data_IF_287965908893
#
_entry.id   IF_287965908893
#
_cell.length_a   1.000
_cell.length_b   1.000
_cell.length_c   1.000
_cell.angle_alpha   90.00
_cell.angle_beta   90.00
_cell.angle_gamma   90.00
#
_symmetry.space_group_name_H-M   'P 1'
#
loop_
_entity.id
_entity.type
_entity.pdbx_description
1 polymer ?
#
# COMPACT_ATOMS: atom_id res chain seq x y z
N UNK A 1 -3.23 26.72 -2.67
CA UNK A 1 -3.98 27.67 -2.04
C UNK A 1 -4.37 28.69 -2.83
N UNK A 2 -3.98 29.11 -3.79
CA UNK A 2 -3.68 30.56 -5.18
C UNK A 2 -5.11 29.96 -6.09
N UNK A 3 -4.95 28.57 -6.64
CA UNK A 3 -6.40 28.43 -6.81
C UNK A 3 -7.92 28.81 -6.23
N UNK A 4 -8.33 28.09 -4.91
CA UNK A 4 -9.04 28.47 -4.33
C UNK A 4 -9.03 29.88 -3.63
N UNK A 5 -8.40 30.45 -3.85
CA UNK A 5 -8.95 31.89 -3.11
C UNK A 5 -9.41 32.76 -4.61
N UNK A 6 -8.67 32.29 -5.87
CA UNK A 6 -9.22 32.69 -7.01
C UNK A 6 -10.87 32.55 -7.40
N UNK A 7 -10.98 31.26 -7.35
CA UNK A 7 -12.09 30.72 -7.47
C UNK A 7 -13.25 31.53 -6.80
N UNK A 8 -13.33 31.25 -5.56
CA UNK A 8 -13.86 31.61 -4.45
C UNK A 8 -13.72 33.18 -4.31
N UNK A 9 -12.92 33.99 -5.16
CA UNK A 9 -13.41 35.47 -5.05
C UNK A 9 -12.92 35.90 -3.19
N UNK A 10 -12.29 35.15 -2.79
CA UNK A 10 -11.46 35.44 -1.04
C UNK A 10 -10.54 36.55 -1.33
N UNK A 11 -11.27 37.92 -0.60
CA UNK A 11 -10.16 38.67 -0.46
C UNK A 11 -9.76 38.97 0.85
N UNK A 12 -9.98 37.57 1.67
CA UNK A 12 -9.75 37.92 3.07
C UNK A 12 -8.87 37.04 3.10
N UNK A 13 -8.12 36.10 2.21
CA UNK A 13 -7.28 34.60 2.20
C UNK A 13 -7.79 33.86 3.06
N UNK A 14 -9.17 34.18 3.88
CA UNK A 14 -9.99 32.85 4.81
C UNK A 14 -9.71 31.39 4.50
N UNK A 15 -10.33 31.09 3.48
CA UNK A 15 -10.78 29.80 2.54
C UNK A 15 -8.73 29.24 2.71
N UNK A 16 -8.26 30.53 2.46
CA UNK A 16 -6.60 29.40 1.77
C UNK A 16 -5.99 29.61 2.84
N UNK A 17 -6.01 30.32 3.74
CA UNK A 17 -5.71 29.84 5.70
C UNK A 17 -6.12 28.56 6.22
N UNK A 18 -7.51 28.25 6.20
CA UNK A 18 -8.05 27.38 6.86
C UNK A 18 -7.50 26.12 6.40
N UNK A 19 -7.49 26.02 4.70
CA UNK A 19 -7.32 24.95 3.84
C UNK A 19 -5.42 24.76 4.08
N UNK A 20 -4.89 25.49 4.28
CA UNK A 20 -3.61 25.16 4.63
C UNK A 20 -3.27 24.61 6.18
N UNK A 21 -4.17 25.02 6.55
CA UNK A 21 -4.25 24.51 8.25
C UNK A 21 -4.53 23.21 8.32
N UNK A 22 -5.65 23.23 7.37
CA UNK A 22 -6.08 21.12 7.77
C UNK A 22 -5.45 20.78 6.74
N UNK A 23 -4.31 21.01 5.51
CA UNK A 23 -3.48 20.41 4.67
C UNK A 23 -1.96 20.07 5.34
N UNK A 24 -2.08 20.89 6.60
CA UNK A 24 -0.07 20.63 7.36
C UNK A 24 -0.97 20.16 8.35
N UNK A 25 -2.06 19.99 9.08
CA UNK A 25 -2.48 19.01 10.55
C UNK A 25 -2.40 17.56 9.70
N UNK A 26 -3.26 17.35 8.62
CA UNK A 26 -3.08 15.72 8.17
C UNK A 26 -2.10 15.52 7.45
N UNK A 27 -1.57 16.45 6.78
CA UNK A 27 0.12 15.68 6.31
C UNK A 27 1.14 15.49 7.14
N UNK A 28 1.11 16.56 8.29
CA UNK A 28 2.15 15.86 9.13
C UNK A 28 2.01 14.31 9.75
N UNK A 29 0.15 14.16 10.20
CA UNK A 29 0.07 12.70 10.44
C UNK A 29 0.18 12.08 9.59
N UNK A 30 0.29 12.11 8.18
CA UNK A 30 0.56 11.11 7.29
C UNK A 30 2.29 10.80 7.10
N UNK A 31 2.72 11.97 7.18
CA UNK A 31 4.41 11.90 6.76
C UNK A 31 5.00 10.95 7.88
N UNK A 32 4.47 11.52 9.29
CA UNK A 32 4.96 10.67 10.32
C UNK A 32 4.68 9.33 9.90
N UNK A 33 2.85 8.71 10.03
CA UNK A 33 2.87 7.53 9.42
C UNK A 33 4.00 6.83 8.45
N UNK A 34 4.41 7.56 7.52
CA UNK A 34 5.81 6.78 6.32
C UNK A 34 6.56 6.75 7.28
N UNK A 35 6.98 7.93 8.30
CA UNK A 35 8.34 7.34 8.60
C UNK A 35 8.49 5.82 9.63
N UNK A 36 7.09 5.66 10.27
CA UNK A 36 7.04 4.95 11.33
C UNK A 36 7.24 3.46 10.16
N UNK A 37 6.34 3.72 8.95
CA UNK A 37 6.60 2.26 8.44
C UNK A 37 8.33 1.95 7.96
N UNK A 38 8.85 3.31 7.68
CA UNK A 38 10.36 2.85 7.59
C UNK A 38 11.08 1.79 8.42
N UNK A 39 10.72 2.46 9.73
CA UNK A 39 11.62 2.29 11.02
C UNK A 39 11.18 0.99 10.86
N UNK A 40 10.10 -0.04 10.92
CA UNK A 40 9.57 -1.23 10.92
C UNK A 40 9.97 -2.14 9.99
N UNK A 41 10.27 -1.55 8.76
CA UNK A 41 10.92 -2.12 7.77
C UNK A 41 12.37 -2.38 7.70
N UNK A 42 13.07 -1.58 8.31
CA UNK A 42 14.31 -2.16 8.47
C UNK A 42 14.66 -2.57 9.90
N UNK A 43 13.81 -2.66 10.87
CA UNK A 43 13.77 -3.29 11.93
C UNK A 43 13.40 -4.67 11.84
N UNK A 44 12.64 -4.80 10.82
CA UNK A 44 12.06 -6.29 10.28
C UNK A 44 13.47 -7.19 9.58
N UNK A 45 13.66 -6.32 8.34
CA UNK A 45 14.91 -6.65 7.61
C UNK A 45 16.13 -6.70 8.28
N UNK A 46 16.54 -5.87 8.73
CA UNK A 46 18.20 -5.64 9.44
C UNK A 46 18.11 -5.95 10.58
N UNK A 47 17.07 -6.26 11.92
CA UNK A 47 17.24 -6.26 13.13
C UNK A 47 17.71 -4.81 13.91
N UNK A 48 18.13 -3.55 13.40
CA UNK A 48 18.45 -2.33 13.54
C UNK A 48 17.45 -1.50 14.35
N UNK A 49 17.99 -0.61 15.67
CA UNK A 49 16.62 -0.48 16.11
C UNK A 49 15.53 0.64 15.40
N UNK A 50 14.73 0.56 15.65
CA UNK A 50 13.35 1.18 14.77
C UNK A 50 13.48 2.77 14.73
N UNK A 51 13.93 3.29 16.29
CA UNK A 51 13.53 4.89 16.19
C UNK A 51 14.83 5.16 15.48
N UNK A 52 16.65 4.89 15.80
CA UNK A 52 17.20 4.93 14.71
C UNK A 52 16.84 4.64 13.26
N UNK A 53 16.32 3.94 13.02
CA UNK A 53 16.33 3.78 10.84
C UNK A 53 14.81 4.88 10.93
N UNK A 54 13.77 5.26 11.88
CA UNK A 54 13.31 6.14 11.27
C UNK A 54 13.46 7.46 11.02
N UNK A 55 14.53 8.11 12.24
CA UNK A 55 15.13 9.44 12.19
C UNK A 55 16.11 9.05 11.41
N UNK A 56 16.51 8.60 10.96
CA UNK A 56 17.94 8.03 9.81
C UNK A 56 17.29 8.36 8.58
N UNK A 57 15.77 7.84 8.33
CA UNK A 57 15.37 7.94 6.96
C UNK A 57 14.72 9.14 6.88
N UNK A 58 13.94 10.00 7.65
CA UNK A 58 13.74 11.40 7.75
C UNK A 58 14.87 12.33 7.76
N UNK A 59 16.35 12.20 8.30
CA UNK A 59 17.20 12.83 7.71
C UNK A 59 17.11 12.96 6.37
N UNK A 60 17.49 11.87 5.44
CA UNK A 60 17.82 11.51 4.72
C UNK A 60 16.70 11.93 3.16
N UNK A 61 15.26 12.14 3.58
CA UNK A 61 14.41 12.60 2.80
C UNK A 61 14.49 13.57 3.29
N UNK A 62 15.09 14.53 4.43
CA UNK A 62 14.84 16.05 4.14
C UNK A 62 16.17 16.44 3.47
N UNK A 63 17.02 16.06 3.93
CA UNK A 63 18.31 16.40 2.90
C UNK A 63 18.31 16.24 1.21
N UNK A 64 17.74 15.00 1.10
CA UNK A 64 17.84 15.69 -0.54
C UNK A 64 16.62 16.40 -1.57
N UNK A 65 15.76 16.58 -0.38
CA UNK A 65 14.73 17.35 -0.68
C UNK A 65 14.69 18.71 -0.53
N UNK A 66 15.75 18.94 0.57
CA UNK A 66 16.28 20.59 0.76
C UNK A 66 16.92 20.74 -0.57
N UNK A 67 17.90 19.71 -1.22
CA UNK A 67 19.07 20.28 -1.78
C UNK A 67 18.22 20.34 -3.41
N UNK A 68 17.67 19.07 -3.68
CA UNK A 68 17.39 18.91 -4.99
C UNK A 68 15.30 19.44 -5.32
N UNK A 69 15.01 20.16 -4.41
CA UNK A 69 14.03 20.36 -4.43
C UNK A 69 12.76 19.23 -4.97
N UNK A 70 11.62 19.95 -5.81
CA UNK A 70 10.89 18.87 -6.36
C UNK A 70 11.67 18.14 -7.51
N UNK A 71 12.63 18.53 -8.62
CA UNK A 71 13.26 17.69 -9.30
C UNK A 71 13.63 16.59 -8.93
N UNK A 72 14.56 16.97 -7.75
CA UNK A 72 14.86 15.44 -6.77
C UNK A 72 13.98 14.61 -6.82
N UNK A 73 13.04 15.13 -6.04
CA UNK A 73 11.53 14.17 -5.59
C UNK A 73 11.71 13.60 -6.64
N UNK A 74 10.74 14.26 -7.68
CA UNK A 74 10.49 13.48 -9.10
C UNK A 74 11.47 12.44 -9.76
N UNK A 75 12.59 12.97 -9.71
CA UNK A 75 13.85 11.71 -9.78
C UNK A 75 13.55 10.63 -9.26
N UNK A 76 13.66 10.97 -8.34
CA UNK A 76 14.04 9.38 -6.66
C UNK A 76 12.14 9.10 -6.92
N UNK A 77 11.52 9.41 -6.83
CA UNK A 77 9.87 8.42 -7.29
C UNK A 77 9.93 7.61 -8.21
N UNK A 78 10.75 8.33 -9.94
CA UNK A 78 11.21 7.45 -10.72
C UNK A 78 11.85 6.33 -10.52
N UNK A 79 12.43 6.46 -10.38
CA UNK A 79 13.31 5.25 -9.65
C UNK A 79 13.33 4.29 -8.89
N UNK A 80 12.91 4.75 -8.15
CA UNK A 80 12.14 4.14 -6.97
C UNK A 80 11.05 3.41 -6.96
N UNK A 81 10.39 3.86 -8.33
CA UNK A 81 8.66 3.37 -9.09
C UNK A 81 9.18 2.28 -10.17
N UNK A 82 10.69 2.94 -10.67
CA UNK A 82 11.12 1.27 -11.55
C UNK A 82 11.73 0.20 -10.65
N UNK A 83 12.44 0.77 -9.56
CA UNK A 83 12.67 -0.72 -8.56
C UNK A 83 11.81 -1.29 -8.16
N UNK A 84 10.92 -0.48 -7.69
CA UNK A 84 9.28 -1.14 -6.68
C UNK A 84 8.50 -2.54 -8.15
N UNK A 85 8.47 -1.83 -9.36
CA UNK A 85 8.02 -2.76 -10.29
C UNK A 85 8.97 -4.18 -10.93
N UNK A 86 10.18 -3.98 -10.30
CA UNK A 86 11.18 -4.86 -10.51
C UNK A 86 10.86 -5.62 -9.35
N UNK A 87 10.94 -5.58 -8.52
CA UNK A 87 11.03 -6.12 -7.05
C UNK A 87 9.54 -6.57 -7.18
N UNK A 88 8.62 -6.47 -7.49
CA UNK A 88 7.52 -7.29 -7.50
C UNK A 88 7.45 -8.24 -8.57
N UNK A 89 7.77 -8.05 -9.66
CA UNK A 89 8.11 -9.18 -10.33
C UNK A 89 8.93 -10.19 -10.00
N UNK A 90 10.15 -9.90 -9.63
CA UNK A 90 11.10 -11.17 -8.67
C UNK A 90 10.61 -11.42 -7.89
N UNK A 91 9.63 -11.25 -6.95
CA UNK A 91 8.72 -11.79 -5.54
C UNK A 91 7.63 -12.71 -6.42
N UNK A 92 7.06 -12.09 -6.91
CA UNK A 92 6.25 -13.35 -7.81
C UNK A 92 6.47 -14.05 -8.59
N UNK A 93 7.41 -14.08 -8.77
CA UNK A 93 8.01 -14.92 -10.24
C UNK A 93 8.23 -15.78 -9.33
N UNK A 94 9.49 -15.86 -8.13
CA UNK A 94 10.23 -16.25 -7.41
C UNK A 94 9.08 -16.94 -6.52
N UNK A 95 7.78 -16.69 -6.05
CA UNK A 95 7.01 -17.32 -5.29
C UNK A 95 6.06 -18.20 -6.00
N UNK A 96 5.82 -18.08 -7.38
CA UNK A 96 5.07 -18.82 -7.97
C UNK A 96 6.14 -19.79 -8.49
N UNK A 97 7.22 -19.99 -8.60
CA UNK A 97 8.18 -21.34 -8.36
C UNK A 97 7.91 -21.73 -6.80
N UNK A 98 8.42 -21.04 -6.22
CA UNK A 98 8.73 -22.35 -4.65
C UNK A 98 7.50 -22.55 -4.39
N UNK A 99 6.21 -22.34 -4.61
CA UNK A 99 4.82 -23.49 -4.64
C UNK A 99 5.16 -24.45 -5.36
N UNK A 100 5.48 -24.45 -6.36
CA UNK A 100 5.20 -25.52 -7.09
C UNK A 100 4.24 -25.11 -8.33
N UNK A 101 3.80 -23.74 -8.57
CA UNK A 101 2.91 -23.38 -9.65
C UNK A 101 1.56 -22.62 -8.88
N UNK A 102 0.93 -21.88 -10.15
CA UNK A 102 -0.49 -21.23 -10.08
C UNK A 102 -1.80 -22.35 -9.70
N UNK A 103 -1.64 -23.87 -10.29
CA UNK A 103 -2.37 -24.57 -9.67
C UNK A 103 -2.85 -25.06 -8.32
N UNK A 104 -1.58 -25.43 -7.51
CA UNK A 104 -1.31 -25.39 -6.65
C UNK A 104 -1.83 -24.37 -5.46
N UNK A 105 -1.44 -23.12 -5.79
CA UNK A 105 -2.11 -22.18 -4.91
C UNK A 105 -3.52 -21.57 -5.12
N UNK A 106 -4.28 -22.26 -6.49
CA UNK A 106 -5.30 -22.14 -6.82
C UNK A 106 -6.32 -23.24 -6.11
N UNK A 107 -5.58 -24.35 -6.30
CA UNK A 107 -5.89 -26.05 -5.28
C UNK A 107 -6.80 -25.48 -3.97
N UNK A 108 -5.63 -24.76 -3.28
CA UNK A 108 -5.01 -24.29 -1.87
C UNK A 108 -6.65 -23.16 -1.16
N UNK A 109 -6.24 -22.23 -2.01
CA UNK A 109 -7.25 -21.38 -1.98
C UNK A 109 -8.95 -21.60 -2.14
N UNK A 110 -9.15 -22.40 -3.20
CA UNK A 110 -10.51 -23.53 -3.20
C UNK A 110 -11.19 -24.22 -1.86
N UNK A 111 -9.98 -24.25 -0.85
CA UNK A 111 -10.73 -25.37 -0.07
C UNK A 111 -10.85 -24.46 1.22
N UNK A 112 -10.74 -22.47 0.33
CA UNK A 112 -11.20 -21.85 1.92
C UNK A 112 -12.30 -21.66 1.58
N UNK A 113 -13.15 -21.52 2.27
CA UNK A 113 -14.97 -21.52 2.27
C UNK A 113 -15.05 -19.46 1.98
N UNK A 114 -15.42 -19.96 0.41
CA UNK A 114 -16.13 -18.59 -0.05
C UNK A 114 -14.79 -17.40 0.09
N UNK A 115 -13.77 -17.90 -0.12
CA UNK A 115 -12.36 -16.81 -0.32
C UNK A 115 -12.25 -16.43 -1.76
N UNK A 116 -12.61 -17.14 -2.59
CA UNK A 116 -12.31 -16.72 -4.25
C UNK A 116 -13.85 -16.14 -4.48
N UNK A 117 -14.47 -16.20 -3.96
CA UNK A 117 -15.76 -15.19 -4.12
C UNK A 117 -15.69 -13.89 -3.64
N UNK A 118 -15.84 -12.64 -4.61
CA UNK A 118 -15.72 -11.55 -4.34
C UNK A 118 -16.65 -10.55 -4.06
N UNK A 119 -17.76 -11.19 -3.61
CA UNK A 119 -19.08 -11.14 -2.80
C UNK A 119 -18.76 -11.28 -0.99
N UNK A 120 -18.23 -12.25 -1.02
CA UNK A 120 -18.28 -12.68 0.60
C UNK A 120 -16.71 -12.50 1.34
N UNK A 121 -16.72 -12.14 2.23
CA UNK A 121 -15.60 -12.03 3.03
C UNK A 121 -15.80 -13.26 3.92
N UNK A 122 -14.24 -14.10 4.21
CA UNK A 122 -14.59 -14.72 5.02
C UNK A 122 -13.17 -14.40 6.13
N UNK A 123 -13.68 -14.51 7.28
CA UNK A 123 -12.50 -14.30 8.83
C UNK A 123 -11.78 -15.53 9.29
N UNK A 124 -10.22 -15.64 9.37
CA UNK A 124 -9.92 -16.53 10.09
C UNK A 124 -10.67 -16.78 11.60
N UNK A 125 -10.84 -18.24 12.20
CA UNK A 125 -10.85 -18.32 13.48
C UNK A 125 -10.05 -17.69 14.21
N UNK A 126 -9.41 -16.94 15.60
CA UNK A 126 -8.45 -16.82 16.39
C UNK A 126 -8.88 -17.64 17.44
N UNK A 127 -7.88 -17.78 18.13
CA UNK A 127 -7.31 -18.73 19.40
C UNK A 127 -7.64 -18.26 19.95
N UNK A 128 -8.70 -17.79 21.80
CA UNK A 128 -8.60 -16.79 22.12
C UNK A 128 -7.25 -17.47 23.58
N UNK A 129 -6.79 -18.39 23.29
CA UNK A 129 -5.63 -18.67 24.53
C UNK A 129 -4.01 -17.87 23.47
N UNK A 130 -4.27 -17.75 22.62
CA UNK A 130 -2.67 -17.79 21.58
C UNK A 130 -2.78 -16.68 21.42
N UNK A 131 -3.94 -15.47 20.51
CA UNK A 131 -4.55 -14.74 19.72
C UNK A 131 -3.56 -15.46 18.40
N UNK A 132 -3.81 -16.22 18.15
CA UNK A 132 -3.36 -16.62 16.57
C UNK A 132 -4.22 -17.03 15.83
N UNK A 133 -4.38 -17.70 14.57
CA UNK A 133 -5.17 -18.27 14.04
C UNK A 133 -5.19 -19.12 14.37
N UNK A 134 -6.54 -20.10 14.81
CA UNK A 134 -7.14 -21.58 15.17
C UNK A 134 -6.61 -22.44 13.82
N UNK A 135 -5.98 -23.57 14.25
CA UNK A 135 -5.45 -24.82 13.32
C UNK A 135 -6.15 -26.29 13.70
N UNK A 136 -6.67 -26.70 12.42
CA UNK A 136 -6.98 -28.01 12.92
C UNK A 136 -6.06 -28.92 12.24
N UNK A 137 -5.35 -29.31 12.81
CA UNK A 137 -4.07 -30.33 11.78
C UNK A 137 -3.28 -29.29 11.32
N UNK A 138 -2.72 -29.31 10.42
CA UNK A 138 -2.18 -28.32 9.65
C UNK A 138 -3.19 -27.31 8.55
N UNK A 139 -4.25 -27.58 8.48
CA UNK A 139 -5.44 -26.43 8.17
C UNK A 139 -6.00 -25.81 9.33
N UNK A 140 -5.69 -24.29 8.62
CA UNK A 140 -6.36 -22.65 9.24
C UNK A 140 -7.48 -23.33 9.04
N UNK A 141 -8.04 -22.79 10.57
CA UNK A 141 -9.66 -22.62 10.53
C UNK A 141 -10.39 -21.10 9.98
N UNK A 142 -11.39 -21.01 9.18
CA UNK A 142 -12.16 -20.26 8.78
C UNK A 142 -13.66 -20.12 9.48
N UNK A 143 -14.03 -19.21 9.18
CA UNK A 143 -15.80 -18.84 9.88
C UNK A 143 -16.30 -19.00 8.34
N UNK A 144 -17.45 -19.41 8.75
CA UNK A 144 -18.45 -18.90 7.62
C UNK A 144 -18.37 -17.89 6.73
N UNK A 145 -18.78 -17.79 5.59
CA UNK A 145 -18.50 -16.87 4.46
C UNK A 145 -19.62 -15.98 5.20
N UNK A 146 -19.31 -14.44 5.40
CA UNK A 146 -20.39 -13.41 4.79
C UNK A 146 -20.08 -12.70 3.80
N UNK A 147 -21.49 -11.91 3.61
CA UNK A 147 -21.72 -11.13 2.57
C UNK A 147 -21.14 -10.25 2.68
N UNK A 148 -20.27 -9.53 1.64
CA UNK A 148 -19.61 -7.99 1.56
C UNK A 148 -20.78 -7.40 1.04
N UNK A 149 -21.11 -6.55 2.51
CA UNK A 149 -22.27 -5.72 1.85
C UNK A 149 -21.95 -4.38 1.48
N UNK A 150 -22.81 -4.27 0.67
CA UNK A 150 -22.95 -2.75 0.18
C UNK A 150 -22.41 -1.61 0.76
N UNK A 151 -23.09 -1.17 2.33
CA UNK A 151 -22.17 -0.12 2.54
C UNK A 151 -20.73 -0.31 3.03
N UNK A 152 -20.12 -1.67 2.90
CA UNK A 152 -18.84 -1.94 3.02
C UNK A 152 -18.40 -1.30 1.26
N UNK A 153 -18.73 -2.24 0.69
CA UNK A 153 -18.47 -1.48 -1.14
C UNK A 153 -18.20 -0.35 -0.77
N UNK A 154 -19.15 0.55 -0.69
CA UNK A 154 -19.63 1.84 -0.85
C UNK A 154 -17.73 2.77 -0.22
N UNK A 155 -17.94 2.24 1.08
CA UNK A 155 -17.24 2.70 2.12
C UNK A 155 -15.64 2.79 1.40
N UNK A 156 -15.19 1.63 1.20
CA UNK A 156 -14.16 1.21 0.71
C UNK A 156 -13.62 1.95 -0.48
N UNK A 157 -14.60 1.99 -2.17
CA UNK A 157 -14.71 2.42 -2.82
C UNK A 157 -14.26 4.70 -2.80
N UNK A 158 -15.29 5.12 -1.54
CA UNK A 158 -15.20 6.45 -1.42
C UNK A 158 -13.71 6.64 -0.88
N UNK A 159 -12.36 5.74 -0.40
CA UNK A 159 -11.69 6.27 -0.15
C UNK A 159 -10.43 6.67 -1.46
N UNK A 160 -11.01 6.06 -2.31
CA UNK A 160 -10.44 6.61 -4.00
C UNK A 160 -10.64 8.21 -4.16
N UNK A 161 -11.70 8.29 -3.82
CA UNK A 161 -12.70 10.03 -4.11
C UNK A 161 -11.16 10.99 -3.30
N UNK A 162 -10.59 10.28 -2.13
CA UNK A 162 -9.90 11.08 -1.02
C UNK A 162 -8.59 11.54 -2.16
N UNK A 163 -7.96 10.59 -3.12
CA UNK A 163 -7.03 11.05 -4.02
C UNK A 163 -7.06 12.30 -4.69
N UNK A 164 -8.48 12.38 -5.39
CA UNK A 164 -8.75 13.44 -6.19
C UNK A 164 -7.96 15.13 -5.17
N UNK A 165 -8.20 15.15 -4.12
CA UNK A 165 -7.55 16.41 -3.29
C UNK A 165 -6.48 15.95 -2.45
N UNK A 166 -5.44 15.06 -2.82
CA UNK A 166 -4.55 15.37 -2.55
C UNK A 166 -3.00 16.00 -2.90
N UNK A 167 -2.55 16.84 -1.79
CA UNK A 167 -2.32 18.12 -2.39
C UNK A 167 -0.46 17.47 -3.24
N UNK A 168 -0.08 16.16 -2.54
CA UNK A 168 0.95 15.63 -3.81
C UNK A 168 0.53 15.36 -4.73
N UNK A 169 -0.15 14.49 -4.84
CA UNK A 169 -0.71 14.24 -6.74
C UNK A 169 -1.21 15.61 -7.53
N UNK A 170 -1.99 16.56 -6.91
CA UNK A 170 -2.16 17.81 -7.55
C UNK A 170 -0.86 18.44 -7.99
N UNK A 171 0.07 19.04 -6.77
CA UNK A 171 1.54 19.46 -7.59
C UNK A 171 2.06 18.71 -8.53
N UNK A 172 2.24 17.71 -8.51
CA UNK A 172 2.89 16.10 -9.97
C UNK A 172 2.04 17.32 -10.92
N UNK A 173 0.49 17.14 -10.89
CA UNK A 173 0.09 17.54 -12.64
C UNK A 173 0.27 19.12 -12.48
N UNK A 174 0.65 20.09 -11.54
CA UNK A 174 1.27 21.63 -11.46
C UNK A 174 2.55 21.32 -12.40
N UNK A 175 3.57 20.44 -12.32
CA UNK A 175 4.92 20.44 -12.90
C UNK A 175 5.08 19.57 -14.40
N UNK A 176 3.74 19.27 -15.05
CA UNK A 176 3.47 19.13 -16.17
C UNK A 176 3.51 19.79 -17.01
N UNK A 177 3.85 20.56 -18.53
CA UNK A 177 4.05 20.80 -19.45
C UNK A 177 2.89 21.62 -20.32
N UNK A 178 2.48 20.52 -20.79
CA UNK A 178 1.02 20.63 -21.64
C UNK A 178 -0.25 19.75 -21.21
N UNK A 179 -1.41 19.82 -21.50
CA UNK A 179 -2.77 18.90 -21.56
C UNK A 179 -2.13 17.95 -21.96
N UNK A 180 -1.28 17.36 -23.46
CA UNK A 180 -1.04 16.62 -23.39
C UNK A 180 -0.43 15.42 -23.32
N UNK A 181 0.80 15.97 -22.37
CA UNK A 181 1.38 15.21 -21.54
C UNK A 181 0.86 14.45 -20.36
N UNK A 182 -0.25 15.56 -19.91
CA UNK A 182 -1.25 14.99 -19.00
C UNK A 182 -1.78 13.73 -19.23
N UNK A 183 -2.46 13.19 -20.45
CA UNK A 183 -2.78 12.45 -20.84
C UNK A 183 -2.24 11.28 -21.17
N UNK A 184 -0.79 11.55 -21.40
CA UNK A 184 -0.11 10.57 -21.59
C UNK A 184 0.23 9.90 -20.27
N UNK A 185 0.82 10.78 -19.38
CA UNK A 185 1.21 10.78 -17.74
C UNK A 185 -0.12 9.67 -17.16
N UNK A 186 -1.66 10.37 -17.29
CA UNK A 186 -2.50 9.04 -17.04
C UNK A 186 -2.54 7.88 -17.20
N UNK A 187 -2.07 7.52 -18.71
CA UNK A 187 -2.32 6.43 -19.17
C UNK A 187 -1.07 5.45 -18.63
N UNK A 188 0.28 5.88 -18.73
CA UNK A 188 1.12 5.43 -18.00
C UNK A 188 0.56 5.02 -16.38
N UNK A 189 0.44 5.71 -15.67
CA UNK A 189 0.12 5.68 -14.18
C UNK A 189 -0.87 4.50 -14.20
N UNK A 190 -1.79 4.28 -14.63
CA UNK A 190 -3.38 3.95 -14.54
C UNK A 190 -2.69 2.40 -15.01
N UNK A 191 -2.20 2.47 -15.98
CA UNK A 191 -1.29 0.88 -16.76
C UNK A 191 -0.70 0.67 -15.52
N UNK A 192 0.22 1.17 -14.97
CA UNK A 192 1.30 0.74 -13.91
C UNK A 192 0.38 0.41 -12.25
N UNK A 193 0.16 1.47 -12.20
CA UNK A 193 -1.13 1.03 -10.80
C UNK A 193 -1.93 -0.39 -11.34
N UNK A 194 -2.56 -0.23 -12.05
CA UNK A 194 -2.95 -1.87 -12.55
C UNK A 194 -2.01 -2.80 -12.23
N UNK A 195 -1.30 -2.98 -13.06
CA UNK A 195 -0.27 -4.08 -12.83
C UNK A 195 0.12 -4.11 -11.50
N UNK A 196 0.63 -3.21 -10.86
CA UNK A 196 1.52 -3.52 -9.44
C UNK A 196 0.30 -3.82 -8.52
N UNK A 197 -1.10 -3.48 -8.45
CA UNK A 197 -2.27 -4.03 -7.88
C UNK A 197 -2.44 -5.54 -8.09
N UNK A 198 -2.31 -6.09 -9.78
CA UNK A 198 -2.21 -6.97 -9.91
C UNK A 198 -1.27 -8.31 -9.44
N UNK A 199 -0.31 -8.03 -9.09
CA UNK A 199 1.13 -8.78 -8.87
C UNK A 199 0.82 -8.52 -7.31
N UNK A 200 0.54 -7.47 -6.68
CA UNK A 200 0.23 -7.19 -4.90
C UNK A 200 -0.80 -8.80 -4.36
N UNK A 201 -1.84 -8.38 -5.34
CA UNK A 201 -3.21 -9.34 -4.67
C UNK A 201 -2.31 -10.86 -5.31
N UNK A 202 -1.83 -10.80 -6.52
CA UNK A 202 -1.42 -12.53 -6.81
C UNK A 202 0.03 -12.86 -5.53
N UNK A 203 1.00 -12.06 -5.10
CA UNK A 203 1.32 -12.22 -4.03
C UNK A 203 0.96 -12.73 -2.73
N UNK A 204 -0.48 -11.72 -2.26
CA UNK A 204 -1.07 -12.10 -1.37
C UNK A 204 -1.35 -13.66 -1.30
N UNK A 205 -1.89 -13.85 -2.65
CA UNK A 205 -2.81 -14.98 -2.60
C UNK A 205 -1.54 -16.34 -2.61
N UNK A 206 -0.65 -16.39 -3.13
CA UNK A 206 0.79 -17.27 -3.08
C UNK A 206 1.10 -17.21 -1.55
N UNK A 207 1.43 -16.17 -1.31
CA UNK A 207 1.55 -16.08 0.30
C UNK A 207 0.80 -16.93 1.48
N UNK A 208 -0.54 -16.64 0.76
CA UNK A 208 -1.35 -17.76 1.72
C UNK A 208 -1.25 -18.68 2.00
N UNK A 209 -0.93 -19.50 0.51
CA UNK A 209 -0.81 -20.80 0.17
C UNK A 209 0.46 -21.13 0.96
N UNK A 210 2.16 -20.11 0.61
CA UNK A 210 2.93 -21.04 1.21
C UNK A 210 2.85 -20.72 2.84
N UNK A 211 2.22 -20.12 3.26
CA UNK A 211 2.16 -20.08 4.71
C UNK A 211 1.05 -20.06 5.12
N UNK A 212 0.14 -20.74 5.29
CA UNK A 212 -1.36 -21.05 5.63
C UNK A 212 -1.33 -20.28 7.21
N UNK A 213 -0.58 -21.00 7.99
CA UNK A 213 -0.58 -20.58 9.47
C UNK A 213 0.17 -19.29 9.83
N UNK A 214 0.75 -18.65 9.25
CA UNK A 214 1.50 -17.46 9.22
C UNK A 214 0.51 -16.04 9.53
N UNK A 215 -0.13 -16.56 9.12
CA UNK A 215 -1.78 -15.06 8.91
C UNK A 215 -2.11 -14.91 10.11
N UNK A 216 -1.92 -15.60 11.55
CA UNK A 216 -2.15 -15.01 12.58
C UNK A 216 -3.19 -13.59 13.29
N UNK A 217 -2.29 -12.57 13.10
CA UNK A 217 -2.61 -11.06 13.16
C UNK A 217 -2.63 -10.39 11.75
N UNK A 218 -3.32 -8.76 11.63
CA UNK A 218 -2.93 -8.34 10.74
C UNK A 218 -1.76 -7.99 10.55
N UNK A 219 -0.76 -8.20 11.76
CA UNK A 219 0.50 -7.06 11.33
C UNK A 219 1.13 -8.55 10.45
N UNK A 220 1.35 -9.59 10.99
CA UNK A 220 1.59 -10.71 10.31
C UNK A 220 1.53 -10.51 8.49
N UNK A 221 0.26 -10.31 8.11
CA UNK A 221 -0.08 -9.67 7.05
C UNK A 221 0.13 -9.01 6.33
N UNK A 222 0.58 -7.71 6.76
CA UNK A 222 1.23 -6.29 6.31
C UNK A 222 2.84 -6.95 6.00
N UNK A 223 2.99 -7.71 6.29
CA UNK A 223 4.59 -8.14 6.58
C UNK A 223 4.95 -9.08 5.21
N UNK A 224 3.81 -9.78 4.73
CA UNK A 224 4.06 -10.98 3.51
C UNK A 224 4.87 -10.90 3.03
N UNK A 225 5.20 -9.54 1.78
CA UNK A 225 6.25 -9.63 0.56
C UNK A 225 7.19 -10.15 1.39
N UNK A 226 7.59 -9.08 2.52
CA UNK A 226 8.88 -9.58 2.74
C UNK A 226 9.10 -10.46 3.53
N UNK A 227 8.29 -11.61 4.56
CA UNK A 227 8.36 -12.87 4.46
C UNK A 227 8.79 -13.86 3.18
N UNK A 228 8.14 -13.35 2.14
CA UNK A 228 8.09 -14.29 0.85
C UNK A 228 9.66 -14.19 0.05
N UNK A 229 10.42 -12.64 0.27
CA UNK A 229 10.95 -12.06 -0.30
C UNK A 229 12.62 -12.66 0.54
N UNK A 230 12.28 -13.14 1.26
CA UNK A 230 13.46 -13.72 2.33
C UNK A 230 13.62 -14.79 1.88
N UNK A 231 12.56 -15.90 1.59
CA UNK A 231 12.08 -17.19 1.88
C UNK A 231 12.90 -17.41 -0.36
N UNK A 232 12.68 -16.96 -0.85
CA UNK A 232 13.13 -16.88 -1.91
C UNK A 232 14.74 -16.63 -2.71
#
# INVERSE_FOLDING_TARGET
ALPISSIFHDKKDILSTVAAVIILLFFCVYTGSCFVTCGKLFHTLFGIDYAAMMIFGAVVVFAYTLVGGYLSVVATDFIQGCLMFFALAVVLIGSIASVGGVDVTVAFLQNIPGFLNGGQLTTPIMDAATGLQAVQGDQPLFGEPTDFGILTIISTLAWGLGYFGMPQVLVRFLGIRSAEEVRQSRIIAVVWVVISMVCALCIGFIGRAMLPTYFGTNAAAENIFIVIAQMI
#
